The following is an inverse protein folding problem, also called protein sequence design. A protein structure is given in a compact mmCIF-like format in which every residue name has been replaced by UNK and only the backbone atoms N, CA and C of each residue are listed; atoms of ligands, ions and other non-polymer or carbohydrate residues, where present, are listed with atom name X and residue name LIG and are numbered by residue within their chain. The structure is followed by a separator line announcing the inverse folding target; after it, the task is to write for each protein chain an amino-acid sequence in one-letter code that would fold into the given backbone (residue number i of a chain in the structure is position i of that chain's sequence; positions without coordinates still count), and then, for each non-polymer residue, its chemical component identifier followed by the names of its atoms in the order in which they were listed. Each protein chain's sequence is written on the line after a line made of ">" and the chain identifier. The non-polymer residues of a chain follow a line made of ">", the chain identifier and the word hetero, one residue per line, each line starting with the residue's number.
data_IF_082430621052
#
_entry.id   IF_082430621052
#
_cell.length_a   1.000
_cell.length_b   1.000
_cell.length_c   1.000
_cell.angle_alpha   90.00
_cell.angle_beta   90.00
_cell.angle_gamma   90.00
#
_symmetry.space_group_name_H-M   'P 1'
#
loop_
_entity.id
_entity.type
_entity.pdbx_description
1 polymer ?
#
# COMPACT_ATOMS: atom_id res chain seq x y z
N UNK A 1 0.31 16.50 7.60
CA UNK A 1 1.34 16.00 6.56
C UNK A 1 2.45 16.55 5.62
N UNK A 2 3.47 15.71 5.56
CA UNK A 2 4.69 16.54 4.97
C UNK A 2 4.10 17.01 3.43
N UNK A 3 4.96 17.63 2.30
CA UNK A 3 4.18 18.13 1.14
C UNK A 3 5.32 17.29 0.16
N UNK A 4 6.38 16.87 0.42
CA UNK A 4 6.65 15.40 -0.42
C UNK A 4 7.05 14.30 0.39
N UNK A 5 7.31 12.97 -0.39
CA UNK A 5 7.41 11.71 0.13
C UNK A 5 8.80 12.47 1.16
N UNK A 6 10.10 13.12 0.79
CA UNK A 6 11.31 12.86 1.37
C UNK A 6 10.75 13.62 2.38
N UNK A 7 9.79 14.74 2.46
CA UNK A 7 10.28 15.52 3.79
C UNK A 7 9.06 15.30 4.88
N UNK A 8 8.76 13.60 4.74
CA UNK A 8 8.17 12.85 5.86
C UNK A 8 9.20 12.48 7.08
N UNK A 9 8.57 12.97 8.31
CA UNK A 9 9.30 12.56 9.25
C UNK A 9 9.54 10.93 9.44
N UNK A 10 8.49 10.31 9.29
CA UNK A 10 8.63 8.92 9.79
C UNK A 10 8.30 7.79 8.70
N UNK A 11 8.78 7.44 7.56
CA UNK A 11 7.52 6.77 7.12
C UNK A 11 9.24 6.19 5.69
N UNK A 12 8.34 4.27 5.70
CA UNK A 12 9.48 3.56 5.02
C UNK A 12 9.77 4.19 3.43
N UNK A 13 9.03 5.09 2.96
CA UNK A 13 9.00 5.86 1.51
C UNK A 13 9.90 6.64 1.37
N UNK A 14 10.51 7.43 2.64
CA UNK A 14 11.57 8.24 2.77
C UNK A 14 13.03 7.68 2.73
N UNK A 15 12.89 6.12 3.48
CA UNK A 15 13.99 5.35 3.77
C UNK A 15 14.70 4.59 2.64
N UNK A 16 13.58 4.43 1.48
CA UNK A 16 13.57 3.96 0.32
C UNK A 16 13.99 5.15 -0.99
N UNK A 17 13.61 6.30 -0.99
CA UNK A 17 13.88 7.52 -1.67
C UNK A 17 15.72 7.44 -1.40
N UNK A 18 15.64 8.02 0.01
CA UNK A 18 17.04 8.13 0.55
C UNK A 18 18.36 7.42 -0.01
N UNK A 19 17.87 5.92 0.23
CA UNK A 19 18.57 4.55 -0.49
C UNK A 19 18.54 4.85 -1.90
N UNK A 20 18.19 5.29 -2.65
CA UNK A 20 18.23 5.67 -4.20
C UNK A 20 18.94 7.04 -4.45
N UNK A 21 18.35 7.50 -3.70
CA UNK A 21 19.31 9.26 -4.22
C UNK A 21 20.72 9.26 -3.74
N UNK A 22 21.19 7.89 -2.98
CA UNK A 22 22.67 7.83 -2.35
C UNK A 22 23.49 7.23 -3.21
N UNK A 23 23.16 6.94 -4.55
CA UNK A 23 24.16 5.85 -5.67
C UNK A 23 23.72 6.80 -7.01
N UNK A 24 25.44 6.94 -7.77
CA UNK A 24 25.78 7.54 -8.55
C UNK A 24 25.04 7.01 -9.79
N UNK A 25 24.31 5.91 -9.43
CA UNK A 25 23.09 5.30 -10.72
C UNK A 25 22.08 4.80 -9.86
N UNK A 26 20.75 5.19 -9.76
CA UNK A 26 19.84 5.05 -9.02
C UNK A 26 19.38 3.24 -9.21
N UNK A 27 19.16 2.78 -8.89
CA UNK A 27 19.03 1.30 -8.81
C UNK A 27 17.96 0.63 -7.63
N UNK A 28 16.57 0.07 -8.20
CA UNK A 28 15.81 -0.04 -7.12
C UNK A 28 15.96 -1.07 -6.76
N UNK A 29 17.27 -1.76 -7.14
CA UNK A 29 17.57 -3.33 -6.05
C UNK A 29 18.57 -2.79 -5.08
N UNK A 30 18.62 -1.71 -5.05
CA UNK A 30 19.59 -0.87 -3.86
C UNK A 30 18.29 -0.25 -2.70
N UNK A 31 18.31 -1.13 -0.84
CA UNK A 31 16.90 -0.97 -0.69
C UNK A 31 17.67 -0.62 0.68
N UNK A 32 16.67 -0.26 1.62
CA UNK A 32 17.27 -0.42 3.17
C UNK A 32 17.61 -1.51 4.14
N UNK A 33 18.62 -1.88 4.79
CA UNK A 33 18.76 -2.91 5.06
C UNK A 33 17.37 -3.25 6.53
N UNK A 34 17.49 -2.36 6.99
CA UNK A 34 16.29 -2.10 7.96
C UNK A 34 14.63 -2.57 7.69
N UNK A 35 14.66 -2.56 6.24
CA UNK A 35 12.90 -2.54 5.68
C UNK A 35 12.87 -3.97 4.95
N UNK A 36 11.91 -4.80 4.99
CA UNK A 36 11.28 -5.75 4.13
C UNK A 36 11.45 -5.36 2.54
N UNK A 37 12.49 -6.04 1.36
CA UNK A 37 13.05 -5.65 0.47
C UNK A 37 11.77 -5.96 -0.83
N UNK A 38 11.59 -5.15 -1.69
CA UNK A 38 10.87 -4.99 -2.59
C UNK A 38 11.82 -6.24 -3.73
N UNK A 39 11.54 -7.45 -4.23
CA UNK A 39 11.89 -9.00 -5.08
C UNK A 39 11.22 -8.93 -6.19
N UNK A 40 10.28 -7.46 -6.52
CA UNK A 40 9.27 -7.72 -8.09
C UNK A 40 8.25 -8.64 -8.04
N UNK A 41 7.64 -8.61 -9.29
CA UNK A 41 6.38 -9.52 -9.62
C UNK A 41 6.85 -11.08 -9.04
N UNK A 42 5.97 -11.32 -8.81
CA UNK A 42 6.16 -12.96 -8.74
C UNK A 42 6.80 -14.17 -9.84
N UNK A 43 7.60 -14.86 -9.74
CA UNK A 43 8.09 -15.88 -10.65
C UNK A 43 8.41 -17.18 -9.45
N UNK A 44 9.08 -17.70 -10.38
CA UNK A 44 9.64 -19.43 -10.07
C UNK A 44 10.87 -19.05 -9.15
N UNK A 45 11.01 -19.45 -7.96
CA UNK A 45 12.43 -19.47 -6.92
C UNK A 45 12.59 -17.85 -7.46
N UNK A 46 11.49 -17.12 -6.45
CA UNK A 46 11.34 -16.06 -5.90
C UNK A 46 12.09 -16.10 -4.26
N UNK A 47 12.98 -14.65 -4.43
CA UNK A 47 13.63 -14.50 -2.94
C UNK A 47 12.81 -13.97 -2.40
N UNK A 48 13.35 -14.46 -1.16
CA UNK A 48 12.25 -13.39 -0.08
C UNK A 48 12.85 -12.10 0.09
N UNK A 49 10.99 -11.50 0.13
CA UNK A 49 10.89 -10.20 -0.38
C UNK A 49 9.19 -9.84 -0.79
N UNK A 50 8.65 -8.36 -0.45
CA UNK A 50 7.81 -8.50 -1.19
C UNK A 50 7.46 -8.51 -2.16
N UNK A 51 6.62 -9.16 -2.95
CA UNK A 51 6.51 -9.92 -4.36
C UNK A 51 5.67 -8.67 -5.59
N UNK A 52 6.43 -7.85 -5.63
CA UNK A 52 6.19 -6.32 -6.45
C UNK A 52 7.08 -5.73 -6.53
N UNK A 53 7.43 -4.77 -7.13
CA UNK A 53 8.46 -3.79 -8.05
C UNK A 53 8.48 -2.75 -6.84
N UNK A 54 9.27 -1.67 -6.64
CA UNK A 54 9.29 -0.47 -5.39
C UNK A 54 9.07 0.48 -6.48
N UNK A 55 9.49 0.76 -7.72
CA UNK A 55 8.66 1.51 -8.61
C UNK A 55 7.32 1.47 -8.35
N UNK A 56 6.55 0.74 -8.51
CA UNK A 56 4.84 0.58 -8.11
C UNK A 56 4.25 0.89 -7.12
N UNK A 57 4.94 0.96 -5.88
CA UNK A 57 5.29 1.24 -4.89
C UNK A 57 5.40 2.66 -4.61
N UNK A 58 5.98 3.57 -5.24
CA UNK A 58 6.61 5.05 -5.04
C UNK A 58 5.57 5.68 -5.75
N UNK A 59 5.15 5.48 -7.07
CA UNK A 59 3.91 5.52 -7.39
C UNK A 59 2.76 5.53 -6.87
N UNK A 60 2.86 4.18 -6.40
CA UNK A 60 1.20 4.05 -5.33
C UNK A 60 1.31 5.17 -4.36
N UNK A 61 2.11 5.53 -3.67
CA UNK A 61 2.58 6.49 -2.62
C UNK A 61 1.99 7.94 -2.84
N UNK A 62 2.81 8.22 -3.68
CA UNK A 62 2.25 9.61 -4.63
C UNK A 62 1.68 9.51 -5.10
N UNK A 63 0.60 9.65 -5.80
CA UNK A 63 -0.72 9.71 -6.06
C UNK A 63 -1.33 9.29 -5.74
N UNK A 64 -1.44 8.39 -4.34
CA UNK A 64 -2.33 8.45 -2.72
C UNK A 64 -2.29 9.87 -2.57
N UNK A 65 -1.07 10.32 -2.04
CA UNK A 65 -0.24 11.55 -1.48
C UNK A 65 -1.20 12.77 -2.07
N UNK A 66 -1.14 12.83 -3.59
CA UNK A 66 -1.68 13.74 -4.07
C UNK A 66 -2.96 13.99 -4.13
N UNK A 67 -4.07 13.04 -4.09
CA UNK A 67 -5.18 12.93 -4.35
C UNK A 67 -5.78 13.33 -2.90
N UNK A 68 -4.90 13.00 -1.70
CA UNK A 68 -5.39 13.28 0.11
C UNK A 68 -4.93 14.85 0.25
N UNK A 69 -4.53 15.47 -0.56
CA UNK A 69 -3.99 16.83 -0.45
C UNK A 69 -5.18 18.04 -0.94
N UNK A 70 -5.71 18.32 0.74
CA UNK A 70 -7.39 18.83 -0.06
C UNK A 70 -6.45 20.38 -0.04
N UNK A 71 -7.21 20.87 -1.49
CA UNK A 71 -7.20 22.21 -2.20
C UNK A 71 -6.25 22.26 -3.11
N UNK A 72 -5.93 21.72 -4.05
CA UNK A 72 -5.57 22.06 -5.47
C UNK A 72 -6.35 21.02 -6.55
N UNK A 73 -7.43 21.70 -7.32
CA UNK A 73 -7.73 20.66 -8.42
C UNK A 73 -6.61 19.83 -9.07
N UNK A 74 -6.68 18.59 -8.95
CA UNK A 74 -6.01 17.82 -9.57
C UNK A 74 -6.53 16.48 -9.21
N UNK A 75 -8.00 15.96 -10.08
CA UNK A 75 -8.09 14.42 -9.86
C UNK A 75 -7.00 14.04 -11.01
N UNK A 76 -6.31 13.28 -10.28
CA UNK A 76 -5.45 12.33 -11.18
C UNK A 76 -6.38 11.30 -11.49
N UNK A 77 -6.94 11.42 -13.02
CA UNK A 77 -7.71 10.67 -13.24
C UNK A 77 -7.46 9.33 -12.98
N UNK A 78 -8.36 8.17 -12.38
CA UNK A 78 -8.18 6.97 -11.94
C UNK A 78 -8.02 6.04 -13.58
N UNK A 79 -8.03 6.58 -14.44
CA UNK A 79 -7.43 5.82 -15.86
C UNK A 79 -6.43 5.93 -16.34
N UNK A 80 -5.18 7.09 -15.12
CA UNK A 80 -3.85 7.36 -15.52
C UNK A 80 -2.58 6.72 -14.84
N UNK A 81 -3.71 5.97 -13.53
CA UNK A 81 -2.46 5.25 -12.54
C UNK A 81 -2.57 3.39 -13.07
N UNK A 82 -2.04 2.98 -14.23
CA UNK A 82 -2.17 1.72 -14.30
C UNK A 82 -2.00 0.75 -13.47
N UNK A 83 -1.39 1.22 -12.07
CA UNK A 83 -1.28 0.60 -10.75
C UNK A 83 -2.65 0.51 -10.25
N UNK A 84 -2.84 1.36 -10.30
CA UNK A 84 -4.74 1.54 -9.37
C UNK A 84 -5.70 0.58 -10.26
N UNK A 85 -5.61 0.68 -11.22
CA UNK A 85 -6.43 -0.62 -12.28
C UNK A 85 -6.04 -2.03 -11.80
N UNK A 86 -4.56 -2.13 -11.85
CA UNK A 86 -4.05 -3.60 -11.70
C UNK A 86 -4.05 -4.42 -10.59
N UNK A 87 -4.35 -3.70 -9.28
CA UNK A 87 -4.80 -3.58 -7.48
C UNK A 87 -6.15 -3.59 -7.50
N UNK A 88 -6.62 -3.49 -8.86
CA UNK A 88 -8.55 -3.54 -8.56
C UNK A 88 -8.83 -2.82 -7.05
N UNK A 89 -8.45 -2.32 -6.98
CA UNK A 89 -8.67 -1.11 -6.05
C UNK A 89 -10.02 0.06 -6.70
N UNK A 90 -10.99 0.17 -6.05
CA UNK A 90 -11.65 1.06 -6.33
C UNK A 90 -11.93 2.40 -6.17
N UNK A 91 -11.07 3.43 -7.06
CA UNK A 91 -10.11 4.34 -6.41
C UNK A 91 -10.84 5.21 -5.49
N UNK A 92 -12.33 5.53 -5.52
CA UNK A 92 -13.06 5.91 -4.51
C UNK A 92 -13.00 5.49 -3.03
N UNK A 93 -13.16 3.82 -2.80
CA UNK A 93 -12.70 3.23 -1.66
C UNK A 93 -11.51 2.82 -1.30
N UNK A 94 -10.30 3.02 -2.19
CA UNK A 94 -9.10 3.18 -1.78
C UNK A 94 -8.58 4.40 -0.79
N UNK A 95 -8.64 5.31 -1.95
CA UNK A 95 -8.48 7.39 -1.25
C UNK A 95 -9.41 7.57 -0.05
N UNK A 96 -10.78 6.61 0.36
CA UNK A 96 -11.48 6.50 1.66
C UNK A 96 -10.82 5.84 2.93
N UNK A 97 -10.02 4.80 2.31
CA UNK A 97 -9.28 3.99 3.49
C UNK A 97 -8.15 4.58 3.22
N UNK A 98 -7.68 5.07 2.76
CA UNK A 98 -6.27 5.61 2.82
C UNK A 98 -6.24 6.92 4.11
N UNK A 99 -7.58 7.52 4.27
CA UNK A 99 -7.71 8.35 5.52
C UNK A 99 -8.46 8.09 6.42
N UNK A 100 -8.94 6.46 6.79
CA UNK A 100 -9.84 5.97 7.06
C UNK A 100 -9.85 4.59 7.61
N UNK A 101 -8.49 3.96 7.43
CA UNK A 101 -8.19 2.81 7.77
C UNK A 101 -8.02 2.20 8.99
N UNK A 102 -7.69 2.51 9.71
CA UNK A 102 -7.85 2.49 11.35
C UNK A 102 -8.56 2.79 12.02
N UNK A 103 -9.63 4.07 11.62
CA UNK A 103 -11.08 3.91 11.72
C UNK A 103 -12.47 2.69 11.74
N UNK A 104 -12.08 2.69 10.31
CA UNK A 104 -12.46 1.52 9.49
C UNK A 104 -12.33 -0.20 9.99
N UNK A 105 -10.80 0.02 10.09
CA UNK A 105 -10.82 -1.77 10.65
C UNK A 105 -10.53 -1.65 11.85
N UNK A 106 -11.02 -2.44 12.64
CA UNK A 106 -10.51 -2.60 14.02
C UNK A 106 -9.82 -3.76 14.72
N UNK A 107 -9.10 -4.71 13.41
CA UNK A 107 -9.12 -6.30 13.94
C UNK A 107 -8.32 -6.56 12.61
N UNK A 108 -8.79 -7.97 12.12
CA UNK A 108 -8.27 -8.53 10.53
C UNK A 108 -9.24 -7.72 9.87
N UNK A 109 -8.37 -7.91 8.93
CA UNK A 109 -8.52 -7.20 7.50
C UNK A 109 -8.47 -8.44 6.31
N UNK A 110 -9.33 -8.58 5.09
CA UNK A 110 -9.19 -9.26 4.08
C UNK A 110 -10.06 -9.89 3.62
N UNK A 111 -10.15 -10.86 2.56
CA UNK A 111 -11.68 -11.62 1.96
C UNK A 111 -12.40 -12.35 3.33
N UNK A 112 -13.60 -12.05 3.19
CA UNK A 112 -14.25 -12.96 3.74
C UNK A 112 -13.85 -14.21 4.17
N UNK A 113 -13.67 -15.19 3.29
CA UNK A 113 -13.54 -16.21 3.23
C UNK A 113 -11.96 -16.69 4.47
N UNK A 114 -10.77 -15.66 4.00
CA UNK A 114 -10.05 -15.69 4.42
C UNK A 114 -9.79 -15.50 5.84
N UNK A 115 -10.96 -14.34 6.33
CA UNK A 115 -11.28 -13.87 7.30
C UNK A 115 -11.64 -15.04 8.72
N UNK A 116 -13.04 -15.64 8.00
CA UNK A 116 -13.51 -16.67 8.75
C UNK A 116 -12.07 -17.78 8.95
N UNK A 117 -11.05 -17.92 8.20
CA UNK A 117 -10.24 -19.26 8.47
C UNK A 117 -9.71 -18.59 9.33
N UNK A 118 -8.78 -17.32 9.81
CA UNK A 118 -8.13 -16.45 10.38
C UNK A 118 -8.21 -16.36 11.78
N UNK A 119 -9.88 -16.15 11.86
CA UNK A 119 -10.36 -15.96 13.24
C UNK A 119 -10.93 -17.17 13.28
N UNK A 120 -11.39 -18.57 13.15
CA UNK A 120 -11.21 -19.86 13.22
C UNK A 120 -9.98 -19.99 13.99
N UNK A 121 -8.96 -20.06 13.32
CA UNK A 121 -7.34 -20.18 13.69
C UNK A 121 -6.90 -19.44 14.73
N UNK A 122 -7.74 -18.07 15.16
CA UNK A 122 -7.01 -17.69 16.40
C UNK A 122 -8.13 -17.38 17.54
N UNK A 123 -8.94 -18.60 17.56
CA UNK A 123 -9.92 -18.98 18.04
C UNK A 123 -10.82 -17.43 18.32
N UNK A 124 -11.63 -17.15 17.72
CA UNK A 124 -12.44 -16.22 17.90
C UNK A 124 -13.68 -16.66 17.81
N UNK A 125 -14.38 -16.94 18.73
CA UNK A 125 -16.10 -17.06 18.29
C UNK A 125 -16.83 -16.50 17.02
N UNK A 126 -16.84 -14.86 17.01
CA UNK A 126 -17.13 -14.24 15.86
C UNK A 126 -16.32 -13.69 14.89
N UNK A 127 -16.52 -13.54 13.49
CA UNK A 127 -15.78 -13.06 12.49
C UNK A 127 -15.28 -11.39 12.39
N UNK A 128 -14.21 -11.18 13.22
CA UNK A 128 -13.93 -9.90 13.50
C UNK A 128 -14.24 -8.61 12.60
N UNK A 129 -13.92 -7.66 11.72
CA UNK A 129 -14.19 -6.59 10.91
C UNK A 129 -15.45 -6.98 9.74
N UNK A 130 -16.12 -8.23 9.71
CA UNK A 130 -16.93 -8.70 8.73
C UNK A 130 -17.37 -7.48 7.76
N UNK A 131 -18.09 -6.98 8.30
CA UNK A 131 -19.17 -5.82 7.66
C UNK A 131 -17.99 -4.87 6.94
N UNK A 132 -17.15 -4.48 7.55
CA UNK A 132 -15.92 -3.50 6.91
C UNK A 132 -15.41 -4.30 5.48
N UNK A 133 -14.85 -5.49 5.87
CA UNK A 133 -14.48 -6.95 5.22
C UNK A 133 -15.62 -6.76 3.82
N UNK A 134 -16.64 -6.79 4.48
CA UNK A 134 -17.69 -7.24 3.27
C UNK A 134 -17.71 -6.12 2.04
N UNK A 135 -17.49 -4.52 2.72
CA UNK A 135 -17.73 -3.58 1.59
C UNK A 135 -16.80 -2.81 1.16
N UNK A 136 -15.57 -3.21 1.53
CA UNK A 136 -13.83 -2.58 0.77
C UNK A 136 -13.42 -3.72 0.22
N UNK A 137 -13.72 -5.35 0.25
CA UNK A 137 -12.56 -6.35 -0.05
C UNK A 137 -13.31 -7.38 -0.77
N UNK A 138 -14.14 -6.75 -1.41
CA UNK A 138 -15.41 -8.09 -2.40
C UNK A 138 -14.69 -9.28 -2.93
#
# INVERSE_FOLDING_TARGET
>A
MAETPETSDHTSIKLRIQSLLNTDHPDYKEQPNCLYPFVGNPRDNMPEGLPFELTDYIELVEDTGRQLRAGKRGKIDSSLSPILKRLNFEAKNGLYLSRNFESTFKGLVGSVSKLKQACKKLGYVRTICKQSCEQYFP
#
